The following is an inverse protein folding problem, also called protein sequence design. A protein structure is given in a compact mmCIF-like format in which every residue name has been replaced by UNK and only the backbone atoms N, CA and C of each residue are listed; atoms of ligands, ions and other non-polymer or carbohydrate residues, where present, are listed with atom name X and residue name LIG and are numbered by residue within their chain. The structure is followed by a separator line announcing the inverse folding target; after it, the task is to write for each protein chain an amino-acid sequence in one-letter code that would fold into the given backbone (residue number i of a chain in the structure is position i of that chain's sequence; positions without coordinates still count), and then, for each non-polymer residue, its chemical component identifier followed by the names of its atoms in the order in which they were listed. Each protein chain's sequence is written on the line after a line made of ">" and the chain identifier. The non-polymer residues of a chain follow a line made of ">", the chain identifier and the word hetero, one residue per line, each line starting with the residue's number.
data_IF_256099789918
#
_entry.id   IF_256099789918
#
_cell.length_a   1.000
_cell.length_b   1.000
_cell.length_c   1.000
_cell.angle_alpha   90.00
_cell.angle_beta   90.00
_cell.angle_gamma   90.00
#
_symmetry.space_group_name_H-M   'P 1'
#
loop_
_entity.id
_entity.type
_entity.pdbx_description
1 polymer ?
#
# COMPACT_ATOMS: atom_id res chain seq x y z
N UNK A 1 -24.72 5.45 6.80
CA UNK A 1 -26.25 4.78 6.36
C UNK A 1 -26.33 4.35 5.45
N UNK A 2 -25.56 3.34 5.21
CA UNK A 2 -25.09 2.28 4.07
C UNK A 2 -25.65 0.80 4.22
N UNK A 3 -25.51 0.58 5.51
CA UNK A 3 -25.79 -0.60 6.27
C UNK A 3 -26.98 -1.08 6.84
N UNK A 4 -28.20 -0.70 5.79
CA UNK A 4 -29.61 -0.75 6.42
C UNK A 4 -30.23 -1.37 4.92
N UNK A 5 -29.33 -1.79 4.10
CA UNK A 5 -29.81 -2.42 2.67
C UNK A 5 -30.33 -3.92 2.86
N UNK A 6 -29.88 -4.67 3.28
CA UNK A 6 -30.11 -6.45 3.88
C UNK A 6 -29.69 -6.99 2.55
N UNK A 7 -28.37 -6.74 1.85
CA UNK A 7 -28.25 -7.64 0.39
C UNK A 7 -27.51 -8.26 0.63
N UNK A 8 -28.36 -9.61 1.12
CA UNK A 8 -27.53 -10.84 0.97
C UNK A 8 -26.80 -11.09 0.04
N UNK A 9 -25.18 -11.12 -0.47
CA UNK A 9 -25.11 -11.99 -2.02
C UNK A 9 -24.29 -11.06 -2.76
N UNK A 10 -24.08 -10.99 -3.84
CA UNK A 10 -23.67 -10.45 -5.20
C UNK A 10 -22.85 -8.74 -5.07
N UNK A 11 -24.21 -8.29 -4.50
CA UNK A 11 -24.22 -6.84 -4.51
C UNK A 11 -23.47 -6.21 -3.47
N UNK A 12 -23.42 -6.92 -2.01
CA UNK A 12 -22.13 -6.78 -1.10
C UNK A 12 -20.54 -6.37 -1.45
N UNK A 13 -20.21 -6.73 -2.41
CA UNK A 13 -19.11 -7.05 -3.42
C UNK A 13 -19.22 -5.96 -4.46
N UNK A 14 -20.33 -5.10 -4.86
CA UNK A 14 -20.23 -4.57 -5.95
C UNK A 14 -20.22 -3.20 -5.17
N UNK A 15 -20.41 -3.05 -3.66
CA UNK A 15 -20.14 -1.58 -2.62
C UNK A 15 -18.81 -1.19 -2.88
N UNK A 16 -17.85 -2.37 -2.34
CA UNK A 16 -16.00 -2.46 -2.88
C UNK A 16 -15.97 -2.11 -4.23
N UNK A 17 -16.32 -2.55 -5.27
CA UNK A 17 -16.09 -2.40 -6.74
C UNK A 17 -16.49 -0.65 -6.87
N UNK A 18 -17.81 -0.56 -6.39
CA UNK A 18 -18.11 1.18 -6.51
C UNK A 18 -17.17 2.13 -5.62
N UNK A 19 -16.54 1.55 -4.52
CA UNK A 19 -15.67 2.46 -3.85
C UNK A 19 -14.65 2.83 -4.85
N UNK A 20 -14.01 1.63 -5.11
CA UNK A 20 -12.74 1.47 -5.78
C UNK A 20 -12.71 2.72 -7.34
N UNK A 21 -13.96 2.40 -7.85
CA UNK A 21 -14.09 3.25 -8.85
C UNK A 21 -14.19 4.47 -8.90
N UNK A 22 -15.33 4.95 -7.49
CA UNK A 22 -15.24 6.59 -7.50
C UNK A 22 -13.75 7.10 -6.67
N UNK A 23 -13.05 6.32 -6.10
CA UNK A 23 -11.62 6.69 -5.68
C UNK A 23 -11.00 6.78 -6.81
N UNK A 24 -10.49 6.18 -7.73
CA UNK A 24 -10.20 6.17 -9.32
C UNK A 24 -10.41 7.56 -10.30
N UNK A 25 -11.79 7.95 -9.86
CA UNK A 25 -12.24 8.76 -10.77
C UNK A 25 -12.51 10.41 -10.02
N UNK A 26 -12.05 10.41 -8.63
CA UNK A 26 -12.39 11.93 -7.83
C UNK A 26 -10.88 12.43 -8.25
N UNK A 27 -10.76 13.54 -8.40
CA UNK A 27 -9.62 14.60 -9.12
C UNK A 27 -8.83 14.33 -8.20
N UNK A 28 -9.11 14.24 -6.83
CA UNK A 28 -7.98 14.82 -5.78
C UNK A 28 -8.21 13.62 -4.48
N UNK A 29 -7.60 13.03 -3.93
CA UNK A 29 -7.91 11.93 -2.70
C UNK A 29 -8.84 12.54 -1.58
N UNK A 30 -9.66 12.00 -1.61
CA UNK A 30 -10.61 11.91 -0.77
C UNK A 30 -10.35 11.15 0.57
N UNK A 31 -9.89 11.47 1.51
CA UNK A 31 -9.97 9.96 2.57
C UNK A 31 -10.92 9.42 3.24
N UNK A 32 -12.04 9.66 2.86
CA UNK A 32 -13.44 9.28 3.03
C UNK A 32 -13.30 7.81 2.44
N UNK A 33 -13.04 7.75 1.47
CA UNK A 33 -13.25 6.47 1.20
C UNK A 33 -12.09 5.13 1.51
N UNK A 34 -11.23 5.65 2.23
CA UNK A 34 -10.19 5.02 3.01
C UNK A 34 -10.65 4.56 4.55
N UNK A 35 -11.32 5.41 5.10
CA UNK A 35 -12.24 5.44 5.97
C UNK A 35 -13.53 4.09 6.47
N UNK A 36 -14.37 4.54 4.76
CA UNK A 36 -15.01 3.51 4.25
C UNK A 36 -14.91 2.11 4.15
N UNK A 37 -13.60 1.94 3.27
CA UNK A 37 -13.00 0.56 2.49
C UNK A 37 -12.70 -0.29 3.91
N UNK A 38 -12.00 0.93 5.32
CA UNK A 38 -11.88 0.12 6.38
C UNK A 38 -12.58 -0.56 7.65
N UNK A 39 -13.90 0.23 7.35
CA UNK A 39 -15.09 -0.16 8.23
C UNK A 39 -15.78 -1.60 7.24
N UNK A 40 -16.01 -1.22 5.91
CA UNK A 40 -15.78 -2.61 5.13
C UNK A 40 -15.51 -3.67 5.41
N UNK A 41 -14.11 -3.75 5.50
CA UNK A 41 -12.83 -4.75 6.09
C UNK A 41 -13.29 -5.18 6.96
N UNK A 42 -13.43 -4.75 8.31
CA UNK A 42 -13.87 -5.01 9.99
C UNK A 42 -15.26 -5.29 9.79
N UNK A 43 -16.05 -5.12 9.04
CA UNK A 43 -17.45 -5.88 9.30
C UNK A 43 -17.32 -7.32 8.20
N UNK A 44 -16.35 -7.53 7.58
CA UNK A 44 -17.04 -9.16 7.13
C UNK A 44 -15.44 -8.98 6.31
N UNK A 45 -14.69 -10.43 6.31
CA UNK A 45 -13.65 -10.88 5.54
C UNK A 45 -13.99 -10.87 4.16
N UNK A 46 -15.11 -11.15 3.90
CA UNK A 46 -15.36 -11.45 2.30
C UNK A 46 -15.34 -10.24 1.39
N UNK A 47 -15.42 -8.73 2.38
CA UNK A 47 -14.95 -7.23 1.82
C UNK A 47 -13.64 -6.96 1.79
N UNK A 48 -12.99 -7.33 2.31
CA UNK A 48 -10.94 -7.39 2.76
C UNK A 48 -10.57 -8.36 1.47
N UNK A 49 -11.53 -9.56 0.78
CA UNK A 49 -11.15 -10.86 -0.45
C UNK A 49 -11.72 -9.64 -1.17
N UNK A 50 -12.44 -9.42 -1.03
CA UNK A 50 -12.95 -8.66 -2.91
C UNK A 50 -11.97 -6.86 -2.96
N UNK A 51 -11.55 -6.91 -1.60
CA UNK A 51 -10.62 -5.14 -2.15
C UNK A 51 -9.57 -5.41 -2.17
N UNK A 52 -8.80 -6.98 -2.14
CA UNK A 52 -7.52 -7.33 -2.21
C UNK A 52 -7.76 -7.56 -3.73
N UNK A 53 -8.46 -8.41 -4.37
CA UNK A 53 -8.86 -8.70 -5.57
C UNK A 53 -9.14 -7.51 -6.84
N UNK A 54 -9.85 -6.28 -5.96
CA UNK A 54 -9.76 -5.16 -6.88
C UNK A 54 -8.25 -4.71 -7.39
N UNK A 55 -8.00 -4.15 -6.07
CA UNK A 55 -6.69 -3.56 -6.06
C UNK A 55 -5.63 -3.95 -7.36
N UNK A 56 -5.67 -5.24 -6.81
CA UNK A 56 -5.05 -6.58 -7.86
C UNK A 56 -5.20 -6.27 -9.43
N UNK A 57 -6.36 -6.35 -9.54
CA UNK A 57 -6.84 -5.88 -10.76
C UNK A 57 -6.41 -4.69 -11.27
N UNK A 58 -6.30 -3.79 -10.16
CA UNK A 58 -5.85 -2.04 -10.51
C UNK A 58 -4.30 -2.80 -10.86
N UNK A 59 -3.74 -2.99 -9.95
CA UNK A 59 -2.49 -3.17 -10.69
C UNK A 59 -2.03 -4.34 -12.06
N UNK A 60 -2.74 -4.49 -12.19
CA UNK A 60 -2.82 -5.05 -14.13
C UNK A 60 -2.97 -3.79 -15.03
N UNK A 61 -4.04 -3.49 -14.70
CA UNK A 61 -4.56 -1.84 -15.34
C UNK A 61 -3.63 -0.40 -14.78
N UNK A 62 -2.70 -0.65 -13.99
CA UNK A 62 -2.26 0.38 -13.94
C UNK A 62 -1.19 1.66 -15.00
N UNK A 63 -0.68 0.60 -16.32
CA UNK A 63 -0.38 1.92 -16.84
C UNK A 63 -1.77 2.12 -18.22
N UNK A 64 -2.79 1.79 -17.78
CA UNK A 64 -3.94 2.91 -18.19
C UNK A 64 -4.71 3.52 -17.23
N UNK A 65 -3.45 3.81 -16.09
CA UNK A 65 -4.29 4.82 -15.08
C UNK A 65 -3.72 5.97 -15.38
N UNK A 66 -4.32 6.98 -15.00
CA UNK A 66 -3.60 8.62 -15.26
C UNK A 66 -3.38 9.25 -13.81
N UNK A 67 -1.67 9.56 -13.83
CA UNK A 67 -1.27 10.04 -12.84
C UNK A 67 -1.92 10.48 -11.08
N UNK A 68 -3.02 11.13 -11.45
CA UNK A 68 -4.02 10.99 -10.10
C UNK A 68 -4.65 10.24 -9.99
N UNK A 69 -5.05 9.45 -10.67
CA UNK A 69 -5.60 7.88 -10.21
C UNK A 69 -4.67 6.82 -9.27
N UNK A 70 -2.99 6.98 -9.96
CA UNK A 70 -2.24 6.58 -9.19
C UNK A 70 -1.93 6.86 -7.81
N UNK A 71 -1.87 8.33 -8.12
CA UNK A 71 -1.56 8.93 -6.62
C UNK A 71 -2.89 8.32 -5.59
N UNK A 72 -3.87 8.65 -5.96
CA UNK A 72 -5.29 8.19 -5.43
C UNK A 72 -4.89 7.06 -4.62
N UNK A 73 -5.09 5.76 -5.46
CA UNK A 73 -4.79 5.15 -5.01
C UNK A 73 -3.27 4.19 -4.23
N UNK A 74 -2.31 5.07 -4.20
CA UNK A 74 -0.98 4.78 -3.42
C UNK A 74 -1.95 5.48 -2.39
N UNK A 75 -2.17 6.79 -1.37
CA UNK A 75 -2.81 6.89 -0.57
C UNK A 75 -3.75 5.95 0.07
N UNK A 76 -4.55 5.44 -1.05
CA UNK A 76 -5.62 4.84 -0.37
C UNK A 76 -4.89 3.17 0.47
N UNK A 77 -3.68 3.02 -0.73
CA UNK A 77 -3.33 1.53 0.18
C UNK A 77 -2.44 1.65 1.34
N UNK A 78 -1.97 2.97 1.38
CA UNK A 78 -1.20 3.36 2.40
C UNK A 78 -1.86 3.43 3.82
N UNK A 79 -2.88 4.15 3.25
CA UNK A 79 -4.26 3.76 4.80
C UNK A 79 -4.54 2.57 4.97
N UNK A 80 -4.87 1.94 4.22
CA UNK A 80 -5.13 0.44 4.53
C UNK A 80 -4.21 -0.89 4.79
N UNK A 81 -2.91 -0.60 4.53
CA UNK A 81 -1.67 -0.91 5.19
C UNK A 81 -1.20 -0.58 6.37
N UNK A 82 -1.38 0.82 6.96
CA UNK A 82 -1.30 1.32 8.31
C UNK A 82 -2.75 1.14 9.43
N UNK A 83 -3.62 1.18 8.56
CA UNK A 83 -4.64 0.34 9.52
C UNK A 83 -5.06 -1.17 9.65
N UNK A 84 -4.50 -1.90 9.12
CA UNK A 84 -3.83 -3.60 9.18
C UNK A 84 -5.26 -3.59 8.51
N UNK A 85 -6.32 -3.11 7.91
CA UNK A 85 -7.18 -3.65 6.97
C UNK A 85 -6.81 -4.15 5.57
N UNK A 86 -5.57 -4.18 5.32
CA UNK A 86 -4.95 -5.31 4.58
C UNK A 86 -3.51 -5.59 4.88
N UNK A 87 -3.22 -5.86 4.62
CA UNK A 87 -1.38 -6.66 4.29
C UNK A 87 -0.80 -6.19 3.84
N UNK A 88 0.20 -5.41 3.89
CA UNK A 88 1.52 -5.47 2.92
C UNK A 88 1.78 -6.15 1.78
N UNK A 89 1.57 -7.57 2.27
CA UNK A 89 1.46 -8.57 1.52
C UNK A 89 0.88 -8.28 0.02
N UNK A 90 -0.20 -8.04 0.04
CA UNK A 90 -0.84 -7.99 -1.09
C UNK A 90 0.10 -7.40 -2.51
N UNK A 91 1.31 -7.01 -1.82
CA UNK A 91 1.93 -6.56 -2.65
C UNK A 91 3.06 -7.21 -3.89
N UNK A 92 2.73 -8.80 -3.15
CA UNK A 92 3.51 -9.77 -3.38
C UNK A 92 3.33 -10.16 -4.83
N UNK A 93 1.96 -9.91 -5.59
CA UNK A 93 1.77 -10.00 -7.47
C UNK A 93 2.72 -8.95 -7.87
N UNK A 94 2.90 -8.11 -7.56
CA UNK A 94 3.60 -7.19 -8.33
C UNK A 94 4.90 -7.33 -8.40
N UNK A 95 5.33 -7.70 -9.94
CA UNK A 95 6.92 -7.77 -10.30
C UNK A 95 7.84 -6.86 -10.43
N UNK A 96 8.74 -6.75 -9.22
CA UNK A 96 9.63 -5.55 -8.69
C UNK A 96 10.54 -5.50 -9.76
N UNK A 97 10.80 -6.51 -10.36
CA UNK A 97 12.30 -6.13 -11.75
C UNK A 97 11.80 -5.72 -12.81
N UNK A 98 10.54 -6.08 -13.10
CA UNK A 98 9.74 -5.58 -14.27
C UNK A 98 8.60 -4.37 -14.41
N UNK A 99 9.07 -3.27 -13.30
CA UNK A 99 8.30 -2.04 -12.92
C UNK A 99 8.25 -0.76 -14.09
N UNK A 100 7.48 -0.90 -14.72
CA UNK A 100 7.64 0.64 -15.76
C UNK A 100 7.00 1.73 -14.86
N UNK A 101 7.16 3.09 -15.14
CA UNK A 101 6.89 4.28 -14.92
C UNK A 101 6.05 4.57 -14.18
N UNK A 102 5.04 3.81 -14.10
CA UNK A 102 3.71 4.03 -13.33
C UNK A 102 3.53 2.55 -11.93
N UNK A 103 4.47 1.37 -12.39
CA UNK A 103 4.82 1.25 -11.26
C UNK A 103 5.30 1.38 -10.48
N UNK A 104 6.88 1.91 -10.14
CA UNK A 104 7.38 2.63 -9.80
C UNK A 104 7.02 3.83 -9.14
N UNK A 105 6.20 4.45 -9.83
CA UNK A 105 5.29 5.89 -8.98
C UNK A 105 4.44 4.97 -8.04
N UNK A 106 3.59 4.51 -8.35
CA UNK A 106 2.63 3.74 -7.43
C UNK A 106 3.19 3.45 -6.18
N UNK A 107 4.31 2.43 -6.37
CA UNK A 107 5.18 1.63 -5.23
C UNK A 107 6.14 2.81 -4.18
N UNK A 108 6.31 3.39 -5.02
CA UNK A 108 7.41 5.10 -4.15
C UNK A 108 6.05 5.72 -3.96
N UNK A 109 5.45 6.14 -3.69
CA UNK A 109 3.84 6.92 -3.48
C UNK A 109 3.80 6.09 -2.15
N UNK A 110 3.24 5.00 -1.87
CA UNK A 110 2.53 3.86 -1.09
C UNK A 110 4.13 4.36 0.17
N UNK A 111 5.30 3.63 -0.28
CA UNK A 111 6.05 3.25 0.58
C UNK A 111 6.38 5.11 1.30
N UNK A 112 6.82 5.95 0.58
CA UNK A 112 6.85 7.32 0.78
C UNK A 112 5.79 7.82 2.12
N UNK A 113 4.52 7.41 1.61
CA UNK A 113 3.44 7.98 2.68
C UNK A 113 2.77 7.31 4.06
N UNK A 114 4.13 5.60 3.86
CA UNK A 114 3.81 4.86 4.90
C UNK A 114 5.15 5.25 5.71
N UNK A 115 6.14 5.52 5.45
CA UNK A 115 7.68 5.75 5.66
C UNK A 115 7.24 7.26 6.35
N UNK A 116 6.46 8.15 6.17
CA UNK A 116 6.22 9.27 6.51
C UNK A 116 5.31 9.65 7.45
N UNK A 117 4.48 8.20 7.67
CA UNK A 117 3.31 8.11 8.98
C UNK A 117 4.00 8.79 10.44
N UNK A 118 2.71 9.46 10.89
CA UNK A 118 3.38 10.41 12.17
C UNK A 118 3.72 9.65 13.45
N UNK A 119 2.57 8.13 13.36
CA UNK A 119 2.89 7.05 14.05
C UNK A 119 4.16 6.32 14.04
N UNK A 120 5.13 5.84 14.48
CA UNK A 120 6.34 4.92 14.18
C UNK A 120 6.26 3.48 14.47
N UNK A 121 5.45 3.38 15.18
CA UNK A 121 4.89 1.81 16.09
C UNK A 121 4.40 1.29 14.70
N UNK A 122 2.92 1.86 14.23
CA UNK A 122 2.64 1.42 13.05
C UNK A 122 2.71 1.95 12.13
N UNK A 123 4.29 2.69 11.49
CA UNK A 123 4.97 2.53 9.96
C UNK A 123 6.05 1.28 10.13
N UNK A 124 6.31 0.74 11.59
CA UNK A 124 7.23 -0.15 11.38
C UNK A 124 6.69 -1.42 11.46
N UNK A 125 5.09 -1.73 11.98
CA UNK A 125 4.09 -2.95 12.16
C UNK A 125 4.16 -3.26 10.83
N UNK A 126 3.71 -2.13 9.84
CA UNK A 126 3.61 -2.53 8.30
C UNK A 126 4.55 -3.79 7.75
N UNK A 127 5.99 -3.67 8.37
CA UNK A 127 6.95 -4.28 7.82
C UNK A 127 6.63 -5.40 8.14
N UNK A 128 7.18 -5.49 9.77
CA UNK A 128 6.91 -6.87 10.49
C UNK A 128 5.59 -7.81 10.60
N UNK A 129 4.91 -7.66 9.77
CA UNK A 129 4.22 -8.30 8.96
C UNK A 129 4.58 -9.11 8.24
N UNK A 130 5.65 -9.38 7.22
CA UNK A 130 6.24 -10.43 6.53
C UNK A 130 7.31 -9.92 6.44
N UNK A 131 8.21 -10.06 8.04
CA UNK A 131 9.45 -10.38 8.17
C UNK A 131 9.68 -11.71 8.64
N UNK A 132 8.73 -12.22 9.11
CA UNK A 132 8.65 -13.59 9.50
C UNK A 132 8.86 -15.00 8.19
N UNK A 133 7.25 -14.73 7.56
CA UNK A 133 7.24 -15.57 6.81
C UNK A 133 7.96 -15.57 6.07
N UNK A 134 8.75 -17.42 5.60
CA UNK A 134 9.56 -17.63 4.62
C UNK A 134 9.16 -17.02 3.03
N UNK A 135 7.96 -17.73 2.83
CA UNK A 135 7.12 -17.70 1.67
C UNK A 135 6.91 -15.87 0.78
N UNK A 136 7.45 -15.24 2.18
CA UNK A 136 7.42 -13.90 1.70
C UNK A 136 9.10 -13.43 1.25
N UNK A 137 9.94 -14.04 1.67
CA UNK A 137 11.38 -13.92 1.61
C UNK A 137 11.21 -13.25 0.32
N UNK A 138 10.77 -13.74 -1.16
CA UNK A 138 10.94 -12.33 -2.48
C UNK A 138 10.29 -11.18 -2.46
N UNK A 139 9.13 -10.81 -1.46
CA UNK A 139 8.91 -9.81 -1.25
C UNK A 139 9.73 -8.70 -0.49
N UNK A 140 10.00 -9.74 0.56
CA UNK A 140 10.87 -8.85 1.35
C UNK A 140 12.25 -8.24 0.82
N UNK A 141 12.78 -9.40 0.17
CA UNK A 141 14.09 -8.56 -0.94
C UNK A 141 13.96 -7.90 -2.13
N UNK A 142 12.80 -7.64 -2.95
CA UNK A 142 11.97 -6.84 -3.63
C UNK A 142 11.80 -5.18 -3.29
N UNK A 143 11.07 -5.49 -1.72
CA UNK A 143 10.89 -3.93 -1.06
C UNK A 143 12.26 -3.57 -0.59
N UNK A 144 13.17 -4.35 0.03
CA UNK A 144 14.41 -3.33 0.44
C UNK A 144 15.25 -3.28 -0.85
N UNK A 145 15.06 -4.01 -1.90
CA UNK A 145 16.25 -3.43 -3.21
C UNK A 145 15.38 -1.79 -3.66
N UNK A 146 13.81 -2.05 -3.51
CA UNK A 146 13.37 -0.96 -4.67
C UNK A 146 13.75 0.08 -2.90
N UNK A 147 13.57 0.02 -1.49
CA UNK A 147 13.66 1.20 -0.77
C UNK A 147 14.96 2.13 -0.76
N UNK A 148 16.15 0.72 -1.02
CA UNK A 148 17.97 1.28 -1.20
C UNK A 148 17.66 1.93 -3.06
N UNK A 149 17.46 2.05 -3.72
CA UNK A 149 17.24 2.18 -5.02
C UNK A 149 16.34 3.42 -4.97
N UNK A 150 15.31 3.28 -4.78
CA UNK A 150 14.38 4.31 -5.21
C UNK A 150 14.32 5.32 -4.05
N UNK A 151 14.17 5.48 -3.41
CA UNK A 151 14.12 6.31 -1.93
C UNK A 151 15.73 6.44 -1.37
N UNK A 152 16.39 6.06 -1.36
CA UNK A 152 17.41 6.02 -0.54
C UNK A 152 18.72 6.65 -0.87
N UNK A 153 19.03 6.46 -2.37
CA UNK A 153 20.10 6.68 -2.95
C UNK A 153 19.82 8.26 -3.47
N UNK A 154 18.53 9.35 -3.73
CA UNK A 154 18.59 10.08 -3.99
C UNK A 154 18.85 11.57 -2.69
N UNK A 155 20.31 11.61 -2.50
CA UNK A 155 20.73 12.11 -0.98
C UNK A 155 21.42 13.56 -2.11
N UNK A 156 20.66 14.60 -1.61
CA UNK A 156 22.38 15.79 -1.54
C UNK A 156 22.48 16.08 -0.34
N UNK A 157 23.65 16.89 -0.26
CA UNK A 157 24.73 17.41 0.76
C UNK A 157 23.59 18.50 1.67
N UNK A 158 22.07 19.02 1.06
CA UNK A 158 21.31 19.96 1.39
C UNK A 158 19.83 19.48 1.61
N UNK A 159 19.98 18.18 2.55
CA UNK A 159 18.57 17.55 2.59
C UNK A 159 18.15 18.34 3.56
N UNK A 160 16.69 18.51 3.29
CA UNK A 160 15.31 18.94 4.49
C UNK A 160 15.40 17.91 5.53
N UNK A 161 14.61 18.25 7.15
CA UNK A 161 14.31 17.28 7.37
C UNK A 161 13.36 16.37 7.56
N UNK A 162 12.70 16.03 6.50
CA UNK A 162 11.39 15.38 5.93
C UNK A 162 13.02 14.93 5.66
N UNK A 163 13.39 14.93 4.61
CA UNK A 163 14.41 13.69 3.73
C UNK A 163 15.39 13.24 4.72
N UNK A 164 15.99 13.99 5.90
CA UNK A 164 16.36 13.14 7.06
C UNK A 164 15.60 12.09 7.50
N UNK A 165 14.50 12.44 8.12
CA UNK A 165 13.33 11.35 8.47
C UNK A 165 13.40 10.64 7.46
N UNK A 166 12.77 10.55 6.69
CA UNK A 166 12.69 9.09 5.52
C UNK A 166 13.80 8.47 5.46
N UNK A 167 14.89 9.05 5.23
CA UNK A 167 16.11 8.38 5.10
C UNK A 167 16.64 7.47 6.72
N UNK A 168 16.15 7.95 7.84
CA UNK A 168 16.52 7.13 8.92
C UNK A 168 15.16 6.02 9.08
N UNK A 169 14.11 6.22 8.39
CA UNK A 169 12.90 5.39 8.57
C UNK A 169 12.89 4.45 7.41
N UNK A 170 13.92 4.26 5.97
CA UNK A 170 14.35 3.82 5.25
C UNK A 170 15.21 2.57 5.85
N UNK A 171 16.47 2.96 6.18
CA UNK A 171 17.30 2.43 7.04
C UNK A 171 16.63 1.79 8.41
N UNK A 172 15.84 1.72 9.13
CA UNK A 172 15.32 0.86 10.12
C UNK A 172 14.41 0.15 9.58
N UNK A 173 13.74 0.69 8.32
CA UNK A 173 12.73 -0.82 7.59
C UNK A 173 13.39 -1.96 6.81
N UNK A 174 14.61 -1.43 6.52
CA UNK A 174 15.10 -2.12 5.63
C UNK A 174 15.85 -3.61 6.69
N UNK A 175 16.33 -3.34 7.73
CA UNK A 175 17.26 -3.75 9.14
C UNK A 175 15.87 -4.93 9.31
N UNK A 176 14.36 -4.61 9.46
CA UNK A 176 13.59 -5.04 9.88
C UNK A 176 12.82 -6.07 8.51
N UNK A 177 13.09 -5.84 7.92
CA UNK A 177 13.00 -6.59 6.59
C UNK A 177 14.33 -7.92 6.18
N UNK A 178 15.33 -7.32 6.59
CA UNK A 178 16.68 -8.18 6.62
C UNK A 178 16.78 -9.46 7.75
N UNK A 179 15.87 -9.08 8.97
CA UNK A 179 16.55 -9.77 10.26
C UNK A 179 16.12 -11.17 10.16
N UNK A 180 15.47 -11.59 9.14
CA UNK A 180 14.95 -13.05 8.75
C UNK A 180 15.63 -14.03 7.86
N UNK A 181 16.31 -12.91 7.59
CA UNK A 181 17.02 -14.13 5.94
C UNK A 181 17.99 -15.13 6.39
N UNK A 182 18.54 -15.16 7.81
CA UNK A 182 19.61 -16.19 8.05
C UNK A 182 18.82 -17.38 8.83
N UNK A 183 17.53 -17.78 9.09
CA UNK A 183 17.26 -19.15 9.74
C UNK A 183 16.10 -19.71 8.89
#
# INVERSE_FOLDING_TARGET
>A
KLLKLGLKGQPEQEIVLVLIHCLLNEKTYNQYYALIAEQLCMSDRRHQMTLQFSVWDRFKELNSLKKYQITNLAKFLAHLFLQKSLPISVLKVVEFVELDKAGVRLIRQVLISILLHKDKDSMIEVFNRIAKPFKLAPLRQSLALFLHHFIFRNINENATPEETLLQQNVEQVIKVLDCFELS
#
